data_IF_503252591852
#
_entry.id   IF_503252591852
#
_cell.length_a   1.000
_cell.length_b   1.000
_cell.length_c   1.000
_cell.angle_alpha   90.00
_cell.angle_beta   90.00
_cell.angle_gamma   90.00
#
_symmetry.space_group_name_H-M   'P 1'
#
loop_
_entity.id
_entity.type
_entity.pdbx_description
1 polymer ?
#
# COMPACT_ATOMS: atom_id res chain seq x y z
N UNK A 1 -12.39 13.41 2.62
CA UNK A 1 -12.38 11.39 2.52
C UNK A 1 -13.00 10.78 2.86
N UNK A 2 -14.65 10.43 2.42
CA UNK A 2 -15.38 9.49 3.24
C UNK A 2 -14.78 7.81 2.00
N UNK A 3 -14.60 7.21 2.98
CA UNK A 3 -14.22 5.96 2.53
C UNK A 3 -15.81 5.26 2.87
N UNK A 4 -16.38 4.71 2.13
CA UNK A 4 -17.48 4.20 1.84
C UNK A 4 -17.02 3.28 2.73
N UNK A 5 -17.71 2.61 4.05
CA UNK A 5 -17.40 2.15 4.85
C UNK A 5 -18.26 0.81 4.67
N UNK A 6 -19.92 0.85 3.91
CA UNK A 6 -20.98 0.63 4.34
C UNK A 6 -21.26 -0.19 2.90
N UNK A 7 -20.98 -0.24 1.90
CA UNK A 7 -21.50 -0.59 0.36
C UNK A 7 -21.03 -1.54 0.71
N UNK A 8 -22.23 -3.02 -0.13
CA UNK A 8 -22.09 -4.44 -0.35
C UNK A 8 -20.53 -4.38 -1.26
N UNK A 9 -19.55 -4.08 -0.39
CA UNK A 9 -18.18 -5.46 -1.21
C UNK A 9 -18.01 -7.07 -1.53
N UNK A 10 -18.17 -7.17 -2.66
CA UNK A 10 -18.43 -8.57 -2.69
C UNK A 10 -17.01 -8.83 -2.63
N UNK A 11 -16.72 -9.06 -1.43
CA UNK A 11 -14.97 -9.61 -1.41
C UNK A 11 -14.75 -11.05 -1.57
N UNK A 12 -13.77 -11.52 -2.65
CA UNK A 12 -13.38 -12.72 -2.68
C UNK A 12 -12.81 -13.49 -1.32
N UNK A 13 -12.84 -14.75 -1.14
CA UNK A 13 -12.73 -15.76 -0.10
C UNK A 13 -10.88 -15.23 -0.11
N UNK A 14 -10.26 -15.38 -1.24
CA UNK A 14 -9.04 -14.82 -1.21
C UNK A 14 -8.62 -13.26 -0.22
N UNK A 15 -9.62 -12.34 -0.50
CA UNK A 15 -9.00 -10.71 0.08
C UNK A 15 -9.75 -11.11 1.58
N UNK A 16 -10.77 -11.95 1.85
CA UNK A 16 -11.06 -11.87 3.16
C UNK A 16 -10.17 -12.67 4.02
N UNK A 17 -9.77 -14.21 3.28
CA UNK A 17 -8.43 -14.97 4.28
C UNK A 17 -7.10 -13.73 4.78
N UNK A 18 -6.72 -12.95 3.15
CA UNK A 18 -5.77 -12.33 3.72
C UNK A 18 -6.13 -10.58 4.84
N UNK A 19 -6.99 -10.21 4.50
CA UNK A 19 -7.15 -9.46 5.60
C UNK A 19 -7.24 -9.91 6.76
N UNK A 20 -7.61 -11.04 7.08
CA UNK A 20 -7.24 -12.06 8.72
C UNK A 20 -5.83 -12.30 8.99
N UNK A 21 -4.92 -12.26 8.18
CA UNK A 21 -3.57 -12.48 8.48
C UNK A 21 -3.23 -10.90 8.17
N UNK A 22 -3.45 -9.95 7.55
CA UNK A 22 -3.12 -8.60 7.35
C UNK A 22 -3.06 -7.80 9.34
N UNK A 23 -4.23 -8.29 10.01
CA UNK A 23 -5.24 -8.26 11.32
C UNK A 23 -4.07 -8.46 12.18
N UNK A 24 -3.51 -9.65 12.14
CA UNK A 24 -2.35 -9.98 13.00
C UNK A 24 -1.14 -8.92 13.01
N UNK A 25 -0.95 -8.01 12.02
CA UNK A 25 0.55 -7.37 11.64
C UNK A 25 0.12 -5.90 11.97
N UNK A 26 -0.88 -5.80 11.42
CA UNK A 26 -1.83 -4.44 11.32
C UNK A 26 -2.91 -4.23 12.26
N UNK A 27 -2.87 -3.20 13.08
CA UNK A 27 -3.61 -2.52 14.50
C UNK A 27 -5.15 -2.16 13.89
N UNK A 28 -5.14 -1.48 12.90
CA UNK A 28 -6.53 -0.94 12.13
C UNK A 28 -6.55 -1.16 10.79
N UNK A 29 -7.12 -2.11 10.29
CA UNK A 29 -7.53 -2.42 8.74
C UNK A 29 -8.92 -1.73 8.15
N UNK A 30 -9.25 -1.01 7.13
CA UNK A 30 -10.46 -0.26 7.01
C UNK A 30 -10.69 -0.58 5.04
N UNK A 31 -11.32 -1.36 4.71
CA UNK A 31 -11.71 -1.31 3.74
C UNK A 31 -12.72 -0.62 2.91
N UNK A 32 -12.48 -0.13 1.64
CA UNK A 32 -13.42 0.35 0.89
C UNK A 32 -12.98 0.48 -0.68
N UNK A 33 -13.67 1.20 -1.28
CA UNK A 33 -13.23 1.19 -2.75
C UNK A 33 -13.18 2.28 -3.52
N UNK A 34 -12.40 2.81 -4.40
CA UNK A 34 -12.20 3.92 -4.72
C UNK A 34 -12.16 3.56 -6.59
N UNK A 35 -12.96 4.28 -7.37
CA UNK A 35 -12.93 4.36 -8.65
C UNK A 35 -11.79 5.61 -9.13
N UNK A 36 -11.26 5.57 -10.17
CA UNK A 36 -10.00 6.16 -10.48
C UNK A 36 -10.45 6.07 -11.75
N UNK A 37 -10.67 7.12 -12.62
CA UNK A 37 -11.05 7.09 -14.38
C UNK A 37 -12.28 6.74 -14.37
N UNK A 38 -11.89 4.90 -15.08
CA UNK A 38 -12.59 3.79 -15.23
C UNK A 38 -12.35 2.40 -14.22
N UNK A 39 -11.26 2.63 -13.60
CA UNK A 39 -11.07 1.36 -12.90
C UNK A 39 -11.37 1.52 -11.51
N UNK A 40 -12.45 0.39 -11.36
CA UNK A 40 -12.44 0.36 -9.96
C UNK A 40 -11.44 -0.68 -9.03
N UNK A 41 -10.95 -0.02 -7.72
CA UNK A 41 -10.19 -0.53 -7.12
C UNK A 41 -10.82 -1.11 -5.46
N UNK A 42 -10.36 -2.26 -5.02
CA UNK A 42 -10.41 -2.49 -3.77
C UNK A 42 -9.41 -1.33 -2.89
N UNK A 43 -10.29 -0.51 -1.80
CA UNK A 43 -9.20 0.60 -1.15
C UNK A 43 -8.79 -0.29 -0.10
N UNK A 44 -7.39 -0.58 0.49
CA UNK A 44 -7.12 -1.42 1.97
C UNK A 44 -6.56 -0.06 2.58
N UNK A 45 -7.10 0.61 3.38
CA UNK A 45 -6.60 1.71 4.69
C UNK A 45 -5.73 1.08 5.74
N UNK A 46 -4.82 1.20 6.30
CA UNK A 46 -4.19 0.95 7.43
C UNK A 46 -4.03 2.03 8.40
N UNK A 47 -4.60 2.78 9.23
CA UNK A 47 -4.30 3.64 10.11
C UNK A 47 -3.62 3.48 10.83
N UNK A 48 -2.45 4.38 11.71
CA UNK A 48 -1.40 4.97 12.31
C UNK A 48 -0.60 3.88 12.40
N UNK A 49 0.16 3.15 10.83
CA UNK A 49 1.41 2.52 10.97
C UNK A 49 1.91 3.26 11.67
N UNK A 50 3.23 2.79 12.69
CA UNK A 50 4.36 3.89 13.25
C UNK A 50 5.20 3.87 12.41
N UNK A 51 5.31 5.12 12.40
CA UNK A 51 7.02 5.71 11.63
C UNK A 51 8.45 6.13 12.74
N UNK A 52 9.18 5.65 11.79
CA UNK A 52 10.48 6.44 12.48
C UNK A 52 10.90 7.58 12.43
N UNK A 53 11.22 7.78 14.37
CA UNK A 53 11.60 9.14 14.07
C UNK A 53 12.70 9.55 14.08
N UNK A 54 13.31 8.97 13.40
CA UNK A 54 15.01 9.32 12.84
C UNK A 54 14.88 9.80 11.35
N UNK A 55 13.94 9.00 10.54
CA UNK A 55 13.19 9.59 9.36
C UNK A 55 12.00 11.00 9.11
N UNK A 56 11.47 10.58 9.92
CA UNK A 56 10.37 11.48 9.94
C UNK A 56 9.75 12.10 11.19
N UNK A 57 9.96 13.55 10.90
CA UNK A 57 8.75 14.61 12.34
C UNK A 57 7.93 13.98 12.91
N UNK A 58 7.24 13.05 12.22
CA UNK A 58 5.30 12.56 12.41
C UNK A 58 5.79 11.14 12.88
N UNK A 59 5.24 10.23 14.33
CA UNK A 59 5.35 9.39 14.89
C UNK A 59 4.64 8.11 14.07
N UNK A 60 3.45 8.79 13.37
CA UNK A 60 2.45 7.66 12.37
C UNK A 60 2.10 8.14 11.04
N UNK A 61 1.54 7.33 10.57
CA UNK A 61 0.76 7.98 8.88
C UNK A 61 -0.63 6.46 8.40
N UNK A 62 -0.80 6.86 8.06
CA UNK A 62 -1.90 6.00 7.27
C UNK A 62 -1.77 5.47 5.69
N UNK A 63 -1.36 4.08 5.95
CA UNK A 63 -1.19 3.53 4.22
C UNK A 63 -2.53 3.33 3.68
N UNK A 64 -2.47 3.27 2.52
CA UNK A 64 -3.08 2.99 1.62
C UNK A 64 -2.63 2.01 0.75
N UNK A 65 -3.15 0.66 0.68
CA UNK A 65 -3.41 0.09 -1.04
C UNK A 65 -4.28 0.40 -1.85
N UNK A 66 -4.23 0.71 -2.92
CA UNK A 66 -5.22 0.54 -4.15
C UNK A 66 -4.93 -1.02 -5.26
N UNK A 67 -5.63 -1.76 -4.95
CA UNK A 67 -5.40 -3.11 -5.22
C UNK A 67 -6.56 -3.32 -6.68
N UNK A 68 -5.86 -3.52 -7.86
CA UNK A 68 -6.48 -3.25 -8.92
C UNK A 68 -7.73 -4.65 -9.00
N UNK A 69 -8.46 -4.52 -10.48
CA UNK A 69 -9.36 -5.80 -10.36
C UNK A 69 -8.63 -6.69 -10.16
N UNK A 70 -7.63 -7.25 -11.15
CA UNK A 70 -7.52 -8.38 -10.99
C UNK A 70 -6.39 -8.81 -9.77
N UNK A 71 -6.42 -8.15 -8.62
CA UNK A 71 -5.65 -8.43 -7.37
C UNK A 71 -6.23 -9.93 -7.10
N UNK A 72 -5.57 -11.32 -6.45
CA UNK A 72 -4.05 -10.88 -6.15
C UNK A 72 -3.15 -11.12 -7.44
N UNK A 73 -3.58 -11.53 -8.70
CA UNK A 73 -3.20 -11.89 -10.37
C UNK A 73 -1.37 -10.64 -10.43
N UNK A 74 -2.17 -9.51 -10.00
CA UNK A 74 -1.18 -8.27 -10.22
C UNK A 74 -1.51 -7.71 -9.05
N UNK A 75 -0.23 -7.65 -8.41
CA UNK A 75 -0.20 -6.28 -7.19
C UNK A 75 -0.51 -5.06 -7.15
N UNK A 76 -0.99 -4.52 -6.49
CA UNK A 76 -1.14 -2.96 -6.14
C UNK A 76 0.56 -2.59 -6.82
N UNK A 77 0.14 -1.34 -6.90
CA UNK A 77 1.62 -0.59 -7.55
C UNK A 77 1.64 0.74 -6.91
N UNK A 78 2.30 0.17 -5.82
CA UNK A 78 3.27 0.70 -4.68
C UNK A 78 1.87 0.96 -3.47
N UNK A 79 1.99 1.87 -2.76
CA UNK A 79 1.50 3.17 -1.42
C UNK A 79 0.94 3.85 -1.47
N UNK A 80 0.30 4.24 -0.95
CA UNK A 80 0.26 5.69 0.05
C UNK A 80 0.32 6.05 0.91
N UNK A 81 0.98 7.21 0.98
CA UNK A 81 0.97 7.83 2.72
C UNK A 81 -0.04 8.89 2.97
N UNK A 82 -0.63 9.29 3.74
CA UNK A 82 -1.36 10.52 4.13
C UNK A 82 -0.84 11.60 4.80
N UNK A 83 0.50 11.31 4.32
CA UNK A 83 1.95 12.66 5.04
C UNK A 83 2.43 13.13 3.77
N UNK A 84 2.37 14.42 3.70
CA UNK A 84 3.24 15.27 3.18
C UNK A 84 4.75 15.47 3.97
N UNK A 85 5.68 14.80 3.44
CA UNK A 85 7.27 15.02 3.79
C UNK A 85 7.38 16.66 4.63
N UNK A 86 7.52 15.99 6.34
CA UNK A 86 9.00 16.85 7.02
C UNK A 86 9.63 15.39 7.00
N UNK A 87 10.76 15.63 6.49
CA UNK A 87 11.67 14.58 6.86
C UNK A 87 12.91 15.15 7.52
N UNK A 88 13.64 14.77 7.96
CA UNK A 88 15.09 15.48 8.93
C UNK A 88 16.26 15.16 7.95
N UNK A 89 16.23 15.44 7.30
CA UNK A 89 17.31 15.12 6.08
C UNK A 89 17.21 15.66 4.51
N UNK A 90 18.14 15.11 3.82
CA UNK A 90 18.24 15.51 2.03
C UNK A 90 16.94 15.04 1.25
N UNK A 91 16.33 14.10 1.96
CA UNK A 91 14.72 13.65 1.21
C UNK A 91 14.75 12.27 0.97
N UNK A 92 13.82 11.42 0.83
CA UNK A 92 13.70 9.96 0.40
C UNK A 92 12.79 10.08 -1.13
N UNK A 93 14.38 9.81 -1.84
CA UNK A 93 13.90 9.53 -3.28
C UNK A 93 12.71 8.20 -3.90
N UNK A 94 12.01 7.53 -2.70
CA UNK A 94 10.93 6.57 -3.13
C UNK A 94 10.18 7.19 -3.22
N UNK A 95 9.82 8.23 -2.73
CA UNK A 95 8.70 9.38 -2.32
C UNK A 95 8.82 10.63 -3.52
N UNK A 96 7.64 10.33 -4.71
CA UNK A 96 8.63 11.42 -5.69
C UNK A 96 7.53 12.49 -5.66
N UNK A 97 6.52 12.81 -5.23
CA UNK A 97 5.60 13.91 -5.18
C UNK A 97 4.88 13.82 -6.40
N UNK A 98 4.93 12.41 -6.83
CA UNK A 98 4.41 12.04 -8.58
C UNK A 98 3.72 10.84 -8.55
N UNK A 99 3.80 10.17 -9.20
CA UNK A 99 3.19 8.78 -9.35
C UNK A 99 3.49 8.35 -9.98
N UNK A 100 4.26 6.88 -10.26
CA UNK A 100 5.42 6.25 -11.54
C UNK A 100 4.61 4.91 -11.99
N UNK A 101 4.85 4.05 -12.60
CA UNK A 101 4.89 2.79 -13.43
C UNK A 101 3.30 2.64 -13.49
N UNK A 102 2.47 3.66 -13.79
CA UNK A 102 1.16 3.62 -14.05
C UNK A 102 0.12 4.01 -12.55
N UNK A 103 0.68 4.59 -11.29
CA UNK A 103 0.01 4.85 -9.94
C UNK A 103 -0.79 5.49 -9.96
N UNK A 104 -1.92 5.86 -10.05
CA UNK A 104 -2.70 6.66 -10.01
C UNK A 104 -2.32 7.96 -8.88
N UNK A 105 -2.60 9.06 -9.42
CA UNK A 105 -2.34 10.38 -8.96
C UNK A 105 -3.04 10.81 -7.69
N UNK A 106 -2.55 10.97 -6.67
CA UNK A 106 -3.79 11.43 -5.22
C UNK A 106 -3.59 12.45 -4.42
N UNK A 107 -2.81 13.37 -4.99
CA UNK A 107 -1.71 14.40 -3.72
C UNK A 107 -2.94 14.91 -3.55
N UNK A 108 -3.98 15.49 -4.41
CA UNK A 108 -5.10 16.69 -4.47
C UNK A 108 -6.05 16.45 -3.06
N UNK A 109 -5.82 14.71 -3.00
CA UNK A 109 -6.71 13.79 -1.80
C UNK A 109 -5.75 14.00 -0.50
N UNK A 110 -4.71 14.11 -0.49
CA UNK A 110 -3.78 14.01 0.26
C UNK A 110 -3.30 12.74 0.58
N UNK A 111 -3.07 12.05 -0.70
CA UNK A 111 -2.38 10.97 -0.60
C UNK A 111 -1.11 10.74 -1.71
N UNK A 112 -0.10 10.22 -0.97
CA UNK A 112 1.51 10.58 -1.50
C UNK A 112 2.13 9.14 -1.78
N UNK A 113 2.04 9.02 -3.02
CA UNK A 113 2.55 7.61 -3.63
C UNK A 113 3.83 7.55 -3.32
N UNK A 114 4.41 6.31 -1.99
CA UNK A 114 5.40 6.01 -2.01
C UNK A 114 5.54 4.61 -2.68
N UNK A 115 7.10 4.53 -3.47
CA UNK A 115 7.47 3.60 -3.90
C UNK A 115 8.34 2.32 -3.17
N UNK A 116 7.48 1.81 -2.76
CA UNK A 116 7.49 0.47 -2.19
C UNK A 116 8.24 -1.11 -3.39
N UNK A 117 9.15 -1.63 -3.00
CA UNK A 117 9.74 -2.62 -4.11
C UNK A 117 9.89 -3.89 -3.74
N UNK A 118 9.50 -4.83 -3.77
CA UNK A 118 9.68 -6.19 -3.29
C UNK A 118 10.67 -7.02 -4.07
N UNK A 119 11.44 -6.85 -3.25
CA UNK A 119 13.30 -7.55 -3.95
C UNK A 119 14.47 -6.09 -4.56
N UNK A 120 14.27 -4.88 -3.80
CA UNK A 120 15.02 -4.38 -4.14
C UNK A 120 15.58 -3.45 -5.69
N UNK A 121 14.33 -3.16 -6.46
CA UNK A 121 14.53 -2.80 -7.35
C UNK A 121 13.58 -2.06 -8.04
N UNK A 122 13.28 -0.65 -8.84
CA UNK A 122 12.03 -0.65 -9.44
C UNK A 122 12.20 -0.68 -11.08
N UNK A 123 12.37 -1.60 -11.49
CA UNK A 123 11.05 -1.60 -12.70
C UNK A 123 9.97 -2.73 -12.50
N UNK A 124 9.07 -1.53 -13.26
CA UNK A 124 7.17 -2.40 -13.55
C UNK A 124 7.56 -3.92 -13.52
N UNK A 125 8.61 -4.72 -14.30
CA UNK A 125 8.84 -5.79 -14.49
C UNK A 125 9.62 -6.91 -13.58
N UNK A 126 10.61 -6.00 -12.79
CA UNK A 126 11.16 -6.58 -11.67
C UNK A 126 9.91 -6.67 -10.50
N UNK A 127 9.31 -5.65 -10.30
CA UNK A 127 8.04 -5.71 -8.98
C UNK A 127 7.23 -6.64 -9.50
N UNK A 128 6.44 -7.32 -10.79
CA UNK A 128 5.50 -7.62 -11.42
C UNK A 128 6.28 -9.17 -11.53
N UNK A 129 7.77 -9.35 -11.48
CA UNK A 129 8.04 -10.42 -11.76
C UNK A 129 8.69 -11.61 -10.26
N UNK A 130 8.47 -10.55 -8.82
CA UNK A 130 8.78 -10.25 -7.97
C UNK A 130 7.09 -10.82 -7.05
N UNK A 131 6.11 -10.59 -7.89
CA UNK A 131 5.02 -11.02 -6.97
C UNK A 131 4.56 -12.22 -7.57
N UNK A 132 5.14 -13.31 -6.44
CA UNK A 132 4.54 -14.80 -5.92
C UNK A 132 3.36 -14.89 -5.17
N UNK A 133 2.15 -14.52 -5.70
CA UNK A 133 0.77 -15.43 -5.33
C UNK A 133 0.59 -16.86 -5.10
N UNK A 134 0.49 -17.44 -3.88
CA UNK A 134 0.08 -18.67 -3.77
C UNK A 134 -1.25 -18.76 -4.21
N UNK A 135 -1.91 -20.12 -4.52
CA UNK A 135 -3.56 -20.50 -4.49
C UNK A 135 -3.73 -20.51 -3.39
N UNK A 136 -3.29 -20.56 -2.19
CA UNK A 136 -3.39 -20.50 -0.54
C UNK A 136 -2.67 -19.12 -0.19
N UNK A 137 -4.32 -18.47 -0.04
CA UNK A 137 -3.25 -17.03 0.95
C UNK A 137 -2.83 -16.88 1.82
N UNK A 138 -1.97 -18.11 2.65
CA UNK A 138 -0.60 -17.86 3.76
C UNK A 138 0.16 -18.42 2.99
N UNK A 139 0.39 -18.96 2.08
CA UNK A 139 1.21 -19.37 1.24
C UNK A 139 2.35 -19.02 0.36
N UNK A 140 2.48 -17.59 0.22
CA UNK A 140 2.67 -16.60 -0.96
C UNK A 140 2.44 -15.50 -0.68
N UNK A 141 2.91 -14.20 -1.62
CA UNK A 141 3.04 -12.80 -1.27
C UNK A 141 1.55 -12.81 -1.30
N UNK A 142 0.69 -11.98 -0.21
CA UNK A 142 -0.28 -11.51 0.15
C UNK A 142 -0.25 -9.59 0.90
N UNK A 143 -1.25 -9.19 1.24
CA UNK A 143 -1.68 -8.40 1.91
C UNK A 143 -0.48 -7.53 3.19
N UNK A 144 -0.39 -9.09 4.06
CA UNK A 144 0.51 -8.88 4.87
C UNK A 144 1.62 -8.96 4.14
N UNK A 145 2.32 -9.23 3.86
CA UNK A 145 4.25 -9.03 3.23
C UNK A 145 3.99 -7.90 2.38
N UNK A 146 2.71 -6.58 1.71
CA UNK A 146 2.85 -5.70 1.26
C UNK A 146 3.39 -4.94 2.40
N UNK A 147 2.66 -5.33 3.17
CA UNK A 147 2.06 -3.89 4.68
C UNK A 147 3.77 -4.33 5.37
N UNK A 148 4.46 -5.84 5.62
CA UNK A 148 5.31 -5.86 6.53
C UNK A 148 6.85 -4.71 5.30
N UNK A 149 6.57 -5.54 3.86
CA UNK A 149 7.60 -4.30 2.92
C UNK A 149 7.69 -3.46 2.90
N UNK A 150 6.48 -2.73 2.69
CA UNK A 150 5.99 -1.12 2.85
C UNK A 150 6.89 -0.74 4.04
N UNK A 151 6.28 -1.08 5.63
CA UNK A 151 6.60 -0.37 6.74
C UNK A 151 8.00 -0.69 7.01
N UNK A 152 8.53 -1.94 6.54
CA UNK A 152 10.24 -2.02 6.62
C UNK A 152 11.09 -1.16 5.45
N UNK A 153 10.20 -1.15 4.11
CA UNK A 153 11.03 0.57 3.30
C UNK A 153 11.03 1.66 3.52
N UNK A 154 9.60 2.19 4.49
CA UNK A 154 9.58 3.03 4.53
C UNK A 154 10.29 3.60 5.99
N UNK A 155 10.46 3.00 6.96
CA UNK A 155 10.69 3.08 8.14
C UNK A 155 12.57 3.07 8.15
N UNK A 156 12.79 2.40 7.73
CA UNK A 156 14.56 1.77 7.63
C UNK A 156 15.55 2.53 5.97
N UNK A 157 16.45 2.62 6.56
CA UNK A 157 17.14 3.48 5.51
C UNK A 157 18.11 2.72 4.74
N UNK A 158 17.94 2.17 3.77
CA UNK A 158 18.03 1.51 2.52
C UNK A 158 19.78 1.49 2.51
#
# INVERSE_FOLDING_TARGET
>A
MKIATHENIKLTDRLIAELRILEKVAKTVILGRKTIGNIQYNAVLIKRMPLSCQKFAVSNTDLLFLLPPDYPRIPPIGCYLNYPWDSVGEGDHHFTRQSYYGAPFLSEEGWYWYCVGLGGGFNRDRWLNSWRPSTYPDKGHNLATLFVTARHAINDDG
#
